data_IF_908835863555
#
_entry.id   IF_908835863555
#
_cell.length_a   1.000
_cell.length_b   1.000
_cell.length_c   1.000
_cell.angle_alpha   90.00
_cell.angle_beta   90.00
_cell.angle_gamma   90.00
#
_symmetry.space_group_name_H-M   'P 1'
#
loop_
_entity.id
_entity.type
_entity.pdbx_description
1 polymer ?
#
# COMPACT_ATOMS: atom_id res chain seq x y z
N UNK A 1 7.91 -2.66 -2.47
CA UNK A 1 7.84 -3.23 -0.77
C UNK A 1 7.43 -1.91 -0.19
N UNK A 2 6.73 -1.60 1.00
CA UNK A 2 6.43 -0.83 2.39
C UNK A 2 8.01 -0.37 2.69
N UNK A 3 7.91 0.97 2.62
CA UNK A 3 8.81 1.79 2.67
C UNK A 3 8.87 3.01 2.96
N UNK A 4 7.65 3.41 3.74
CA UNK A 4 6.65 4.26 3.88
C UNK A 4 5.78 5.14 3.14
N UNK A 5 5.07 6.20 4.07
CA UNK A 5 4.20 6.46 2.87
C UNK A 5 4.52 7.44 1.58
N UNK A 6 5.96 8.54 1.82
CA UNK A 6 5.80 8.91 0.55
C UNK A 6 6.13 7.51 -0.62
N UNK A 7 6.72 7.16 -0.31
CA UNK A 7 7.16 5.82 -1.78
C UNK A 7 6.19 5.15 -1.44
N UNK A 8 5.07 4.62 -0.86
CA UNK A 8 3.73 4.41 -1.35
C UNK A 8 2.86 5.66 -2.51
N UNK A 9 2.96 6.87 -1.79
CA UNK A 9 2.56 7.45 -2.40
C UNK A 9 2.74 7.45 -4.37
N UNK A 10 4.27 7.86 -4.00
CA UNK A 10 5.01 7.80 -5.18
C UNK A 10 5.06 6.42 -6.23
N UNK A 11 4.69 5.21 -5.57
CA UNK A 11 4.38 4.14 -6.38
C UNK A 11 2.73 4.30 -6.85
N UNK A 12 1.80 4.49 -6.37
CA UNK A 12 0.52 4.93 -6.88
C UNK A 12 0.69 5.95 -8.27
N UNK A 13 1.40 7.47 -8.18
CA UNK A 13 1.16 7.93 -9.18
C UNK A 13 2.58 7.59 -10.29
N UNK A 14 3.26 6.52 -10.09
CA UNK A 14 4.12 5.36 -11.23
C UNK A 14 3.06 4.65 -11.62
N UNK A 15 1.99 3.88 -10.69
CA UNK A 15 1.46 3.30 -11.53
C UNK A 15 0.42 4.02 -12.46
N UNK A 16 -0.05 5.10 -12.15
CA UNK A 16 -1.55 5.88 -12.98
C UNK A 16 -0.61 6.82 -14.00
N UNK A 17 0.25 7.04 -13.99
CA UNK A 17 1.28 7.14 -15.55
C UNK A 17 1.56 6.17 -16.00
N UNK A 18 1.40 4.67 -16.34
CA UNK A 18 1.71 3.74 -17.39
C UNK A 18 0.11 3.67 -17.50
N UNK A 19 -1.15 3.83 -16.92
CA UNK A 19 -2.28 3.45 -17.49
C UNK A 19 -2.67 4.28 -18.59
N UNK A 20 -3.01 3.68 -19.71
CA UNK A 20 -3.62 3.80 -20.97
C UNK A 20 -4.96 4.28 -21.08
N UNK A 21 -5.51 5.76 -21.69
CA UNK A 21 -6.72 5.87 -21.85
C UNK A 21 -7.75 4.63 -21.47
N UNK A 22 -8.08 3.30 -21.78
CA UNK A 22 -8.85 2.32 -21.83
C UNK A 22 -8.60 1.55 -19.91
N UNK A 23 -8.00 2.02 -19.13
CA UNK A 23 -7.32 1.02 -18.31
C UNK A 23 -8.34 1.65 -17.08
N UNK A 24 -9.59 1.43 -16.68
CA UNK A 24 -10.23 1.80 -15.41
C UNK A 24 -10.25 0.94 -14.35
N UNK A 25 -9.32 0.23 -14.21
CA UNK A 25 -9.09 -0.76 -12.70
C UNK A 25 -7.86 -0.90 -13.01
N UNK A 26 -6.94 -0.80 -11.68
CA UNK A 26 -5.61 -0.88 -11.56
C UNK A 26 -5.62 -1.66 -10.22
N UNK A 27 -4.40 -2.50 -10.12
CA UNK A 27 -4.18 -3.27 -8.48
C UNK A 27 -2.57 -2.97 -8.28
N UNK A 28 -2.20 -2.34 -7.04
CA UNK A 28 -1.05 -2.30 -5.87
C UNK A 28 -0.87 -3.61 -5.06
N UNK A 29 -0.07 -4.22 -5.00
CA UNK A 29 0.53 -5.19 -4.16
C UNK A 29 2.04 -5.00 -4.09
N UNK A 30 1.64 -4.24 -1.96
CA UNK A 30 2.63 -4.31 -1.25
C UNK A 30 3.22 -5.02 -0.24
N UNK A 31 4.44 -5.11 -0.11
CA UNK A 31 4.37 -6.15 1.10
C UNK A 31 5.53 -6.14 1.78
N UNK A 32 5.11 -6.34 3.19
CA UNK A 32 5.90 -5.63 4.67
C UNK A 32 6.75 -6.78 5.04
N UNK A 33 7.93 -6.18 4.72
CA UNK A 33 8.89 -6.86 5.41
C UNK A 33 9.67 -6.64 6.99
N UNK A 34 10.13 -5.25 6.81
CA UNK A 34 10.34 -4.32 7.78
C UNK A 34 9.95 -3.88 9.54
N UNK A 35 8.06 -3.92 9.07
CA UNK A 35 7.74 -2.82 10.28
C UNK A 35 7.06 -3.82 10.79
N UNK A 36 7.58 -3.75 12.08
CA UNK A 36 6.83 -4.94 13.43
C UNK A 36 5.06 -4.10 13.56
N UNK A 37 4.28 -4.40 13.97
CA UNK A 37 2.66 -4.20 14.45
C UNK A 37 2.37 -3.75 12.86
N UNK A 38 1.26 -5.09 12.12
CA UNK A 38 0.63 -5.77 10.97
C UNK A 38 -0.75 -3.62 11.04
N UNK A 39 -1.41 -4.25 12.19
CA UNK A 39 -2.65 -3.17 12.65
C UNK A 39 -2.17 -1.97 12.31
N UNK A 40 -0.97 -1.26 13.04
CA UNK A 40 -0.94 0.13 12.78
C UNK A 40 -0.03 0.48 11.50
N UNK A 41 0.77 -0.85 10.80
CA UNK A 41 0.75 -0.02 9.37
C UNK A 41 -0.74 -0.44 8.27
N UNK A 42 -1.77 -1.07 8.61
CA UNK A 42 -2.74 -0.85 7.71
C UNK A 42 -3.49 0.34 7.79
N UNK A 43 -3.60 1.06 9.02
CA UNK A 43 -3.73 2.61 9.10
C UNK A 43 -2.95 3.31 8.67
N UNK A 44 -1.88 3.31 8.80
CA UNK A 44 -1.14 4.17 8.12
C UNK A 44 -1.43 3.86 6.19
N UNK A 45 -1.36 3.20 6.16
CA UNK A 45 -1.47 2.96 4.72
C UNK A 45 -2.89 3.57 4.11
N UNK A 46 -3.85 2.80 5.21
CA UNK A 46 -5.48 3.72 5.01
C UNK A 46 -5.79 5.15 4.67
N UNK A 47 -5.04 5.82 5.74
CA UNK A 47 -4.49 7.39 5.22
C UNK A 47 -3.65 8.19 4.37
N UNK A 48 -2.81 6.94 4.41
CA UNK A 48 -2.06 7.23 3.11
C UNK A 48 -2.65 7.49 1.80
N UNK A 49 -3.49 6.35 1.61
CA UNK A 49 -4.68 5.99 0.35
C UNK A 49 -5.54 7.52 0.46
N UNK A 50 -6.12 7.82 1.78
CA UNK A 50 -6.81 9.05 1.62
C UNK A 50 -5.99 10.31 1.62
N UNK A 51 -4.91 10.42 1.48
CA UNK A 51 -3.98 11.49 1.76
C UNK A 51 -3.54 12.11 0.09
N UNK A 52 -3.95 11.02 -0.74
CA UNK A 52 -3.25 11.04 -1.89
C UNK A 52 -4.25 12.20 -3.03
N UNK A 53 -3.77 13.22 -3.64
CA UNK A 53 -4.08 14.39 -4.08
C UNK A 53 -5.42 14.09 -4.91
N UNK A 54 -5.01 13.23 -5.80
CA UNK A 54 -6.78 12.68 -6.73
C UNK A 54 -7.07 11.55 -6.02
N UNK A 55 -7.32 11.20 -4.63
CA UNK A 55 -8.41 10.33 -4.23
C UNK A 55 -9.72 11.04 -4.07
N UNK A 56 -10.96 9.70 -4.62
CA UNK A 56 -12.19 10.46 -4.79
C UNK A 56 -12.72 10.05 -3.57
N UNK A 57 -13.21 9.00 -3.30
CA UNK A 57 -13.61 7.50 -2.27
C UNK A 57 -13.13 6.22 -2.30
N UNK A 58 -13.66 6.27 -0.89
CA UNK A 58 -13.74 4.24 -0.71
C UNK A 58 -14.53 3.98 -1.43
N UNK A 59 -14.21 2.37 -1.95
CA UNK A 59 -15.09 1.12 -2.45
C UNK A 59 -15.24 0.59 -1.01
N UNK A 60 -16.62 0.07 -0.76
CA UNK A 60 -16.78 -0.56 -0.07
C UNK A 60 -16.23 -2.10 0.24
N UNK A 61 -15.59 -2.65 0.87
CA UNK A 61 -14.89 -4.45 0.72
C UNK A 61 -14.99 -4.52 2.21
N UNK A 62 -15.05 -5.85 2.42
CA UNK A 62 -14.91 -6.52 3.82
C UNK A 62 -13.59 -7.66 3.98
N UNK A 63 -12.43 -7.26 3.28
CA UNK A 63 -11.55 -7.87 3.54
C UNK A 63 -10.22 -7.18 3.97
N UNK A 64 -9.43 -7.49 5.29
CA UNK A 64 -9.08 -7.56 5.95
C UNK A 64 -7.44 -7.04 5.10
N UNK A 65 -6.42 -6.49 5.22
CA UNK A 65 -5.63 -6.32 4.46
C UNK A 65 -5.65 -5.66 2.85
N UNK A 66 -6.70 -5.36 2.71
CA UNK A 66 -7.20 -4.94 1.22
C UNK A 66 -7.73 -3.44 1.36
N UNK A 67 -7.73 -2.59 0.23
CA UNK A 67 -8.21 -1.53 0.16
C UNK A 67 -8.83 -1.41 -1.59
N UNK A 68 -10.15 -0.38 -1.51
CA UNK A 68 -10.61 -0.45 -2.80
C UNK A 68 -10.71 1.22 -3.01
N UNK A 69 -10.45 1.69 -3.45
CA UNK A 69 -10.90 3.39 -3.86
C UNK A 69 -11.16 3.42 -5.18
N UNK A 70 -11.28 4.80 -5.54
CA UNK A 70 -11.84 5.60 -6.80
C UNK A 70 -11.04 7.08 -6.54
N UNK A 71 -9.98 6.80 -7.85
CA UNK A 71 -9.02 7.78 -8.03
C UNK A 71 -8.89 8.32 -8.92
N UNK A 72 -8.62 9.90 -9.14
CA UNK A 72 -8.80 10.46 -10.95
C UNK A 72 -7.64 10.03 -11.33
N UNK A 73 -7.39 10.22 -12.73
CA UNK A 73 -6.21 9.88 -13.75
C UNK A 73 -5.60 11.07 -13.37
N UNK A 74 -4.46 11.52 -13.78
CA UNK A 74 -3.65 12.47 -13.47
C UNK A 74 -3.49 12.84 -14.59
N UNK A 75 -3.52 12.18 -16.23
CA UNK A 75 -3.96 12.97 -17.16
C UNK A 75 -5.38 13.39 -17.83
N UNK A 76 -6.46 13.20 -17.33
CA UNK A 76 -7.84 13.48 -17.54
C UNK A 76 -8.50 13.32 -16.44
N UNK A 77 -9.05 14.27 -16.28
CA UNK A 77 -9.88 14.64 -14.88
C UNK A 77 -11.31 14.14 -14.63
N UNK A 78 -11.82 13.72 -16.10
CA UNK A 78 -13.19 13.54 -16.17
C UNK A 78 -12.89 11.54 -16.03
N UNK A 79 -11.85 10.85 -15.84
CA UNK A 79 -11.43 9.81 -15.78
C UNK A 79 -11.12 9.11 -14.34
N UNK A 80 -12.20 8.39 -13.85
CA UNK A 80 -11.95 7.65 -12.76
C UNK A 80 -11.66 6.02 -12.88
N UNK A 81 -10.36 5.57 -11.72
CA UNK A 81 -9.71 4.17 -11.80
C UNK A 81 -9.82 3.91 -10.86
N UNK A 82 -10.52 2.19 -10.81
CA UNK A 82 -10.76 2.14 -9.60
C UNK A 82 -9.22 1.18 -9.18
N UNK A 83 -8.74 1.50 -7.85
CA UNK A 83 -7.44 1.00 -7.15
C UNK A 83 -7.77 -0.23 -6.03
N UNK A 84 -7.33 -0.61 -6.42
CA UNK A 84 -7.37 -1.92 -5.66
C UNK A 84 -6.07 -2.54 -5.19
N UNK A 85 -5.66 -2.22 -3.22
CA UNK A 85 -4.30 -2.28 -3.05
C UNK A 85 -4.62 -3.41 -2.09
N UNK A 86 -3.34 -4.25 -2.26
CA UNK A 86 -3.25 -5.30 -1.13
C UNK A 86 -1.93 -5.23 -0.23
N UNK A 87 -1.74 -5.44 0.69
CA UNK A 87 -1.15 -5.57 1.55
C UNK A 87 -0.89 -7.28 2.55
N UNK A 88 0.49 -7.31 2.39
CA UNK A 88 0.93 -8.38 2.08
C UNK A 88 2.01 -8.71 3.37
N UNK A 89 2.01 -9.16 5.01
CA UNK A 89 3.13 -8.93 5.88
C UNK A 89 3.70 -10.44 5.99
N UNK A 90 5.10 -10.08 5.09
CA UNK A 90 6.60 -11.20 5.50
C UNK A 90 7.23 -10.87 6.48
N UNK A 91 6.34 -9.67 7.61
CA UNK A 91 7.70 -9.52 8.48
C UNK A 91 8.08 -10.64 9.48
N UNK A 92 9.06 -10.87 9.76
CA UNK A 92 10.09 -12.48 10.52
C UNK A 92 10.84 -11.32 11.66
N UNK A 93 10.39 -11.52 13.15
CA UNK A 93 11.09 -11.18 13.74
C UNK A 93 12.56 -11.74 13.56
N UNK A 94 13.61 -11.10 13.92
CA UNK A 94 15.18 -11.65 13.73
C UNK A 94 14.70 -12.55 15.57
N UNK A 95 15.47 -13.61 14.94
CA UNK A 95 15.18 -14.32 16.36
C UNK A 95 17.05 -13.73 16.97
N UNK A 96 16.79 -13.32 18.50
CA UNK A 96 17.79 -12.90 19.46
C UNK A 96 19.19 -13.58 18.70
N UNK A 97 19.88 -13.13 18.44
CA UNK A 97 21.09 -13.88 18.88
C UNK A 97 21.51 -14.63 20.06
N UNK A 98 20.98 -15.60 20.53
CA UNK A 98 21.26 -16.51 20.90
C UNK A 98 22.73 -16.28 21.82
N UNK A 99 22.97 -15.80 23.03
CA UNK A 99 24.07 -15.64 23.83
C UNK A 99 24.69 -16.87 24.21
N UNK A 100 25.39 -17.66 23.41
CA UNK A 100 26.30 -18.47 23.36
C UNK A 100 27.94 -18.06 23.88
N UNK A 101 27.89 -17.16 25.03
CA UNK A 101 28.94 -17.14 26.05
C UNK A 101 28.69 -17.50 26.93
N UNK A 102 28.34 -18.73 27.67
CA UNK A 102 28.14 -19.42 28.93
C UNK A 102 29.37 -19.94 28.83
N UNK A 103 30.57 -20.15 29.92
CA UNK A 103 31.27 -21.04 30.13
C UNK A 103 32.66 -21.42 29.13
N UNK A 104 33.35 -20.73 29.40
CA UNK A 104 35.18 -21.70 29.42
C UNK A 104 36.01 -20.58 29.80
#
# INVERSE_FOLDING_TARGET
MWRGQKQFIEAIDQLLGYLTWRDCKAALIVFNRDVAGFSGLQSKLDNSLKSHPNFISPVRINQPGEWRIRIRSGEDADREITLHVFLFNLYVPEKGKENVRAKS
#
